data_IF_437077485745
#
_entry.id   IF_437077485745
#
_cell.length_a   1.000
_cell.length_b   1.000
_cell.length_c   1.000
_cell.angle_alpha   90.00
_cell.angle_beta   90.00
_cell.angle_gamma   90.00
#
_symmetry.space_group_name_H-M   'P 1'
#
loop_
_entity.id
_entity.type
_entity.pdbx_description
1 polymer ?
#
# COMPACT_ATOMS: atom_id res chain seq x y z
N UNK A 1 -16.48 5.01 24.30
CA UNK A 1 -15.86 3.70 23.60
C UNK A 1 -17.76 3.17 23.69
N UNK A 2 -17.79 3.03 22.27
CA UNK A 2 -19.12 1.98 21.55
C UNK A 2 -18.46 0.38 22.50
N UNK A 3 -18.75 0.45 23.90
CA UNK A 3 -18.65 -1.16 24.09
C UNK A 3 -19.76 -2.03 23.42
N UNK A 4 -19.20 -3.24 22.86
CA UNK A 4 -20.33 -3.86 22.43
C UNK A 4 -20.48 -4.68 23.87
N UNK A 5 -22.18 -4.37 24.36
CA UNK A 5 -22.01 -4.93 25.58
C UNK A 5 -22.51 -6.17 25.33
N UNK A 6 -22.67 -7.43 26.18
CA UNK A 6 -22.73 -8.80 26.05
C UNK A 6 -24.36 -8.54 25.60
N UNK A 7 -25.14 -7.95 25.93
CA UNK A 7 -26.43 -7.87 25.17
C UNK A 7 -26.61 -7.83 23.66
N UNK A 8 -25.93 -6.97 23.75
CA UNK A 8 -25.69 -6.78 22.12
C UNK A 8 -25.02 -7.88 21.25
N UNK A 9 -24.27 -8.45 21.53
CA UNK A 9 -23.34 -10.07 21.01
C UNK A 9 -24.35 -10.54 21.36
N UNK A 10 -24.98 -11.21 22.52
CA UNK A 10 -25.46 -12.34 22.20
C UNK A 10 -26.88 -12.14 21.44
N UNK A 11 -27.24 -10.66 20.87
CA UNK A 11 -28.39 -10.44 19.90
C UNK A 11 -27.88 -10.54 18.40
N UNK A 12 -26.91 -10.89 18.33
CA UNK A 12 -25.97 -11.38 16.87
C UNK A 12 -26.86 -12.32 15.94
N UNK A 13 -27.36 -12.33 15.01
CA UNK A 13 -27.66 -13.67 14.25
C UNK A 13 -26.93 -14.20 13.94
N UNK A 14 -26.09 -15.06 14.29
CA UNK A 14 -25.22 -16.67 14.07
C UNK A 14 -25.62 -17.51 13.67
N UNK A 15 -25.92 -17.53 11.65
CA UNK A 15 -26.25 -18.77 12.01
C UNK A 15 -25.53 -20.05 12.09
N UNK A 16 -25.97 -21.21 12.82
CA UNK A 16 -25.04 -21.73 13.56
C UNK A 16 -25.25 -23.50 12.67
N UNK A 17 -24.83 -24.03 11.63
CA UNK A 17 -25.31 -24.99 10.94
C UNK A 17 -24.83 -26.38 12.14
N UNK A 18 -25.28 -27.95 11.66
CA UNK A 18 -25.35 -28.60 11.91
C UNK A 18 -23.59 -28.89 12.58
N UNK A 19 -23.40 -29.57 13.95
CA UNK A 19 -21.76 -29.86 13.94
C UNK A 19 -21.23 -30.68 13.10
N UNK A 20 -21.78 -31.65 12.19
CA UNK A 20 -20.87 -32.33 11.17
C UNK A 20 -20.66 -31.07 9.86
N UNK A 21 -21.59 -30.42 9.89
CA UNK A 21 -20.95 -29.03 8.79
C UNK A 21 -20.31 -28.51 9.13
N UNK A 22 -20.49 -27.90 10.31
CA UNK A 22 -19.17 -27.05 10.87
C UNK A 22 -17.49 -27.69 10.27
N UNK A 23 -17.79 -28.90 10.91
CA UNK A 23 -16.64 -29.57 10.36
C UNK A 23 -16.03 -29.99 9.10
N UNK A 24 -17.22 -30.34 8.17
CA UNK A 24 -17.08 -30.51 7.20
C UNK A 24 -16.32 -28.91 6.21
N UNK A 25 -17.20 -27.54 6.80
CA UNK A 25 -16.43 -26.13 6.29
C UNK A 25 -15.04 -25.71 7.07
N UNK A 26 -14.81 -26.22 8.29
CA UNK A 26 -12.98 -26.44 8.70
C UNK A 26 -12.38 -27.04 7.75
N UNK A 27 -12.56 -28.23 7.77
CA UNK A 27 -11.75 -29.00 7.14
C UNK A 27 -11.55 -28.38 5.82
N UNK A 28 -12.68 -27.53 4.90
CA UNK A 28 -12.38 -27.36 3.38
C UNK A 28 -11.80 -26.09 3.63
N UNK A 29 -11.96 -25.24 4.58
CA UNK A 29 -10.99 -23.74 4.60
C UNK A 29 -9.43 -24.44 4.95
N UNK A 30 -9.33 -25.34 5.79
CA UNK A 30 -7.64 -26.00 6.42
C UNK A 30 -7.35 -26.25 5.19
N UNK A 31 -8.01 -27.25 4.13
CA UNK A 31 -7.78 -27.45 3.09
C UNK A 31 -7.22 -26.75 2.04
N UNK A 32 -7.97 -25.73 1.69
CA UNK A 32 -7.76 -24.56 0.97
C UNK A 32 -6.43 -23.39 1.54
N UNK A 33 -6.31 -23.31 2.66
CA UNK A 33 -5.02 -22.64 3.05
C UNK A 33 -3.83 -23.30 3.35
N UNK A 34 -3.62 -24.61 3.16
CA UNK A 34 -2.71 -25.45 3.34
C UNK A 34 -1.72 -25.57 1.97
N UNK A 35 -3.01 -25.40 0.38
CA UNK A 35 -2.73 -25.44 -0.70
C UNK A 35 -2.48 -23.67 -0.73
N UNK A 36 -2.84 -22.46 -0.57
CA UNK A 36 -2.41 -21.39 -0.59
C UNK A 36 -0.86 -21.47 -0.33
N UNK A 37 -0.83 -22.07 1.34
CA UNK A 37 0.64 -22.26 1.65
C UNK A 37 1.31 -22.97 0.66
N UNK A 38 1.29 -24.02 0.23
CA UNK A 38 1.87 -24.61 -0.77
C UNK A 38 2.25 -23.95 -1.91
N UNK A 39 1.33 -23.23 -2.63
CA UNK A 39 1.34 -22.11 -3.87
C UNK A 39 2.67 -20.94 -3.80
N UNK A 40 2.51 -20.73 -2.25
CA UNK A 40 3.33 -19.58 -1.78
C UNK A 40 4.80 -20.15 -1.88
N UNK A 41 4.85 -21.46 -1.50
CA UNK A 41 6.11 -21.90 -1.52
C UNK A 41 6.89 -22.28 -2.90
N UNK A 42 5.81 -22.61 -3.46
CA UNK A 42 6.36 -23.12 -5.58
C UNK A 42 6.72 -21.42 -6.06
N UNK A 43 6.02 -20.48 -5.56
CA UNK A 43 6.45 -19.01 -6.15
C UNK A 43 7.28 -18.46 -5.32
N UNK A 44 8.03 -19.31 -4.43
CA UNK A 44 9.64 -18.55 -3.44
C UNK A 44 10.48 -19.52 -3.98
N UNK A 45 10.09 -21.13 -4.22
CA UNK A 45 11.14 -21.85 -5.11
C UNK A 45 11.55 -21.25 -6.36
N UNK A 46 10.55 -20.88 -6.51
CA UNK A 46 10.62 -20.57 -8.53
C UNK A 46 11.39 -19.75 -8.72
N UNK A 47 11.21 -18.29 -7.52
CA UNK A 47 11.71 -17.19 -8.15
C UNK A 47 13.25 -17.60 -7.47
N UNK A 48 13.24 -17.59 -6.53
CA UNK A 48 14.75 -18.37 -5.92
C UNK A 48 15.69 -19.09 -7.17
N UNK A 49 15.21 -19.70 -7.89
CA UNK A 49 15.89 -20.35 -9.13
C UNK A 49 15.62 -19.86 -9.87
N UNK A 50 14.80 -18.54 -10.92
CA UNK A 50 14.94 -17.98 -11.72
C UNK A 50 16.54 -17.24 -11.22
N UNK A 51 16.39 -16.34 -10.07
CA UNK A 51 17.17 -15.85 -9.41
C UNK A 51 18.80 -16.34 -9.70
N UNK A 52 18.49 -17.49 -9.07
CA UNK A 52 20.15 -17.99 -9.56
C UNK A 52 20.37 -18.41 -11.11
N UNK A 53 19.38 -18.91 -11.69
CA UNK A 53 20.17 -18.75 -13.02
C UNK A 53 20.44 -17.48 -13.65
N UNK A 54 19.36 -16.45 -13.52
CA UNK A 54 20.22 -14.79 -13.67
C UNK A 54 21.42 -14.38 -13.19
N UNK A 55 21.77 -14.83 -12.32
CA UNK A 55 22.98 -14.98 -11.76
C UNK A 55 23.97 -15.66 -11.97
N UNK A 56 24.28 -16.36 -12.53
CA UNK A 56 24.98 -17.63 -13.31
C UNK A 56 25.02 -16.71 -14.97
N UNK A 57 24.16 -16.40 -15.52
CA UNK A 57 24.18 -15.77 -16.68
C UNK A 57 25.00 -14.87 -16.82
N UNK A 58 24.94 -13.73 -15.67
CA UNK A 58 25.65 -12.33 -15.62
C UNK A 58 27.02 -12.75 -15.41
N UNK A 59 27.43 -14.02 -14.27
CA UNK A 59 28.77 -14.33 -14.36
C UNK A 59 29.06 -14.88 -15.53
N UNK A 60 28.61 -15.52 -16.33
CA UNK A 60 29.15 -15.83 -18.01
C UNK A 60 29.52 -14.74 -18.83
N UNK A 61 28.79 -14.36 -18.52
CA UNK A 61 29.01 -12.80 -19.47
C UNK A 61 30.38 -12.04 -19.33
N UNK A 62 30.11 -12.31 -17.44
CA UNK A 62 31.32 -11.17 -17.30
C UNK A 62 33.16 -12.01 -17.08
N UNK A 63 32.90 -12.82 -17.63
CA UNK A 63 34.34 -13.29 -17.98
C UNK A 63 34.63 -14.05 -19.06
N UNK A 64 33.78 -13.25 -20.53
CA UNK A 64 34.07 -13.60 -22.18
C UNK A 64 34.93 -11.93 -22.61
N UNK A 65 35.42 -11.07 -21.41
CA UNK A 65 36.02 -10.20 -22.25
C UNK A 65 37.18 -9.86 -21.20
N UNK A 66 38.63 -9.87 -21.42
CA UNK A 66 39.65 -9.33 -20.53
C UNK A 66 39.95 -8.53 -21.61
N UNK A 67 39.99 -7.15 -21.17
CA UNK A 67 41.60 -6.35 -21.47
C UNK A 67 41.25 -5.36 -20.34
N UNK A 68 41.90 -5.16 -19.80
CA UNK A 68 42.02 -3.72 -18.46
C UNK A 68 41.13 -2.04 -18.85
N UNK A 69 41.39 -1.45 -17.77
CA UNK A 69 41.72 -0.34 -17.21
C UNK A 69 40.69 0.03 -16.22
N UNK A 70 41.49 1.06 -15.13
CA UNK A 70 40.68 1.43 -14.09
C UNK A 70 39.71 2.64 -14.09
N UNK A 71 38.73 2.37 -13.50
CA UNK A 71 38.53 3.02 -12.91
C UNK A 71 37.18 2.37 -11.99
N UNK A 72 37.57 2.83 -10.36
CA UNK A 72 36.80 2.49 -8.81
C UNK A 72 35.53 3.93 -9.23
N UNK A 73 34.63 2.78 -9.59
CA UNK A 73 33.26 3.45 -8.98
C UNK A 73 32.11 2.30 -9.13
N UNK A 74 31.38 1.90 -7.49
CA UNK A 74 30.55 1.54 -6.86
C UNK A 74 29.77 0.91 -8.34
N UNK A 75 30.22 -0.29 -8.03
CA UNK A 75 29.60 -1.64 -7.78
C UNK A 75 28.51 -2.12 -6.87
N UNK A 76 27.61 -1.56 -6.44
CA UNK A 76 26.54 -1.75 -5.49
C UNK A 76 26.35 -3.58 -6.04
N UNK A 77 26.94 -4.20 -5.09
CA UNK A 77 26.16 -5.68 -4.91
C UNK A 77 24.95 -5.60 -4.54
N UNK A 78 24.47 -6.02 -6.13
CA UNK A 78 22.89 -6.08 -5.79
C UNK A 78 22.01 -7.01 -5.45
N UNK A 79 21.98 -6.69 -3.45
CA UNK A 79 21.43 -7.79 -2.75
C UNK A 79 20.33 -8.68 -3.49
N UNK A 80 19.96 -8.91 -3.84
CA UNK A 80 18.36 -9.84 -3.27
C UNK A 80 17.99 -9.68 -2.21
N UNK A 81 17.05 -8.51 -2.34
CA UNK A 81 16.23 -8.61 -0.96
C UNK A 81 14.77 -8.92 -1.29
N UNK A 82 14.11 -9.61 0.03
CA UNK A 82 13.10 -9.86 -0.46
C UNK A 82 12.38 -9.01 -0.40
N UNK A 83 10.99 -9.30 -1.54
CA UNK A 83 9.67 -8.09 -1.42
C UNK A 83 9.25 -7.46 -0.44
N UNK A 84 9.19 -8.46 0.56
CA UNK A 84 8.51 -8.35 2.43
C UNK A 84 9.58 -7.37 2.67
N UNK A 85 10.92 -7.27 2.72
CA UNK A 85 10.92 -6.82 3.62
C UNK A 85 11.84 -5.87 2.92
N UNK A 86 11.75 -5.34 1.81
CA UNK A 86 11.76 -4.06 0.74
C UNK A 86 10.72 -3.21 1.53
N UNK A 87 9.06 -3.69 1.12
CA UNK A 87 7.99 -3.42 1.20
C UNK A 87 8.01 -2.36 2.83
N UNK A 88 8.36 -3.39 3.94
CA UNK A 88 8.43 -3.33 5.56
C UNK A 88 9.33 -2.17 5.71
N UNK A 89 10.78 -2.07 5.11
CA UNK A 89 11.56 -0.79 5.02
C UNK A 89 11.26 0.82 4.37
N UNK A 90 10.18 0.30 3.30
CA UNK A 90 9.48 1.70 2.65
C UNK A 90 8.34 2.29 3.29
N UNK A 91 8.04 1.34 4.16
CA UNK A 91 6.24 1.45 5.07
C UNK A 91 7.47 2.03 6.10
N UNK A 92 8.68 1.36 7.07
CA UNK A 92 8.60 2.00 8.31
C UNK A 92 9.41 3.43 7.58
N UNK A 93 10.26 3.99 6.82
CA UNK A 93 10.78 5.15 6.48
C UNK A 93 9.71 6.16 6.16
N UNK A 94 8.24 5.95 5.92
CA UNK A 94 7.11 6.48 5.54
C UNK A 94 6.71 6.85 7.32
N UNK A 95 6.44 6.56 8.46
CA UNK A 95 6.22 6.05 9.50
C UNK A 95 7.40 7.13 10.41
N UNK A 96 8.17 6.52 10.23
CA UNK A 96 9.41 7.73 10.67
C UNK A 96 9.11 9.06 10.50
N UNK A 97 8.81 9.25 9.70
CA UNK A 97 9.03 10.97 9.01
C UNK A 97 7.43 11.98 9.37
N UNK A 98 6.53 10.70 9.37
CA UNK A 98 5.30 10.97 9.53
C UNK A 98 4.37 10.72 10.55
N UNK A 99 4.99 10.09 11.57
CA UNK A 99 4.21 9.43 13.07
C UNK A 99 4.14 10.71 13.92
N UNK A 100 4.70 11.59 13.69
CA UNK A 100 4.85 13.20 14.64
C UNK A 100 3.65 13.90 14.19
N UNK A 101 3.12 13.44 12.72
CA UNK A 101 2.28 14.61 12.13
C UNK A 101 0.78 14.46 13.17
N UNK A 102 0.03 15.70 12.96
CA UNK A 102 -1.67 15.21 13.65
C UNK A 102 -2.05 15.04 13.28
N UNK A 103 -2.67 14.84 11.76
CA UNK A 103 -3.38 14.16 11.31
C UNK A 103 -2.80 12.30 10.68
N UNK A 104 -1.52 12.30 10.53
CA UNK A 104 -0.96 10.97 9.93
C UNK A 104 -1.69 9.34 11.07
N UNK A 105 -2.02 8.33 10.43
CA UNK A 105 -2.69 7.25 10.50
C UNK A 105 -2.80 6.32 9.28
N UNK A 106 -3.88 5.63 9.75
CA UNK A 106 -3.47 4.15 9.03
C UNK A 106 -3.79 4.65 7.76
N UNK A 107 -5.13 5.46 7.26
CA UNK A 107 -5.66 5.57 6.08
C UNK A 107 -4.50 6.72 5.69
N UNK A 108 -3.82 7.57 5.74
CA UNK A 108 -2.67 8.30 5.19
C UNK A 108 -1.35 7.18 5.35
N UNK A 109 -1.03 6.68 5.98
CA UNK A 109 -0.03 5.41 5.65
C UNK A 109 -0.40 4.74 4.44
N UNK A 110 -1.20 4.08 4.37
CA UNK A 110 -1.89 3.19 2.95
C UNK A 110 -2.09 4.21 1.74
N UNK A 111 -2.22 5.37 2.04
CA UNK A 111 -2.27 6.46 0.49
C UNK A 111 -0.84 6.68 0.24
N UNK A 112 -0.12 6.97 1.10
CA UNK A 112 1.65 7.53 0.80
C UNK A 112 2.11 6.30 0.20
N UNK A 113 1.41 5.15 0.74
CA UNK A 113 1.76 3.76 0.29
C UNK A 113 1.92 3.49 -1.62
N UNK A 114 0.33 3.66 -1.32
CA UNK A 114 0.29 3.79 -2.80
C UNK A 114 0.43 4.11 -3.89
N UNK A 115 0.49 6.28 -3.23
CA UNK A 115 1.52 6.79 -4.17
C UNK A 115 2.83 7.25 -4.23
N UNK A 116 3.87 6.19 -3.62
CA UNK A 116 5.13 5.63 -3.19
C UNK A 116 5.58 5.03 -4.61
N UNK A 117 4.03 4.07 -4.84
CA UNK A 117 4.38 3.06 -6.00
C UNK A 117 3.58 3.58 -7.40
N UNK A 118 2.19 4.25 -7.51
CA UNK A 118 2.19 4.46 -8.72
C UNK A 118 2.40 5.96 -9.08
N UNK A 119 3.25 6.77 -8.23
CA UNK A 119 3.72 7.90 -8.46
C UNK A 119 4.87 8.26 -8.60
N UNK A 120 6.25 7.69 -8.02
CA UNK A 120 7.27 6.95 -7.90
C UNK A 120 7.74 6.39 -8.52
N UNK A 121 6.94 4.96 -8.51
CA UNK A 121 8.38 3.68 -8.98
C UNK A 121 8.18 3.22 -7.94
N UNK A 122 8.47 3.19 -6.24
CA UNK A 122 8.99 2.31 -5.77
C UNK A 122 7.94 1.03 -5.83
N UNK A 123 8.39 -0.20 -6.39
CA UNK A 123 7.58 -1.28 -6.94
C UNK A 123 7.61 -2.39 -5.65
N UNK A 124 6.43 -1.71 -5.06
CA UNK A 124 5.84 -2.68 -3.58
C UNK A 124 4.98 -3.71 -4.36
N UNK A 125 4.69 -3.79 -5.19
CA UNK A 125 3.20 -4.68 -5.64
C UNK A 125 2.23 -4.55 -5.19
N UNK A 126 2.28 -3.51 -4.89
CA UNK A 126 0.79 -3.19 -4.02
C UNK A 126 -0.60 -3.97 -5.53
N UNK A 127 -1.55 -4.06 -5.16
CA UNK A 127 -2.88 -4.42 -5.38
C UNK A 127 -4.00 -3.93 -4.83
N UNK A 128 -4.35 -2.68 -5.14
CA UNK A 128 -4.74 -1.59 -4.57
C UNK A 128 -6.84 -1.90 -4.70
N UNK A 129 -7.46 -2.05 -4.04
CA UNK A 129 -9.11 -2.26 -4.68
C UNK A 129 -9.71 -0.70 -4.51
N UNK A 130 -10.27 -0.36 -4.89
CA UNK A 130 -11.51 0.91 -5.03
C UNK A 130 -12.28 0.75 -3.74
N UNK A 131 -11.75 1.28 -2.87
CA UNK A 131 -12.48 1.21 -1.04
C UNK A 131 -13.65 2.77 -0.70
N UNK A 132 -14.38 3.28 -0.07
CA UNK A 132 -14.87 4.22 0.37
C UNK A 132 -14.14 5.17 0.80
N UNK A 133 -12.88 4.60 1.57
CA UNK A 133 -11.38 5.50 2.04
C UNK A 133 -10.30 5.72 1.00
N UNK A 134 -11.04 5.38 -0.51
CA UNK A 134 -9.72 5.72 -1.51
C UNK A 134 -8.85 4.51 -2.01
N UNK A 135 -7.99 4.50 -2.82
CA UNK A 135 -7.13 3.18 -2.82
C UNK A 135 -6.76 2.30 -1.35
N UNK A 136 -6.77 0.92 -1.05
CA UNK A 136 -6.75 0.40 0.08
C UNK A 136 -5.65 -1.19 -0.69
N UNK A 137 -4.68 -1.57 -0.20
CA UNK A 137 -3.92 -2.47 -0.30
C UNK A 137 -4.14 -2.99 1.26
N UNK A 138 -4.50 -4.90 1.23
CA UNK A 138 -4.52 -5.05 2.78
C UNK A 138 -3.44 -5.35 2.98
N UNK A 139 -2.24 -5.48 2.48
CA UNK A 139 -0.91 -5.47 3.03
C UNK A 139 -0.36 -4.35 4.15
N UNK A 140 -1.58 -3.39 4.42
CA UNK A 140 -1.19 -2.07 5.47
C UNK A 140 -1.24 -2.81 6.90
N UNK A 141 -2.10 -3.81 6.57
CA UNK A 141 -2.75 -4.35 8.11
C UNK A 141 -1.93 -5.85 8.67
N UNK A 142 -0.89 -6.52 7.58
CA UNK A 142 0.08 -7.63 8.06
C UNK A 142 1.38 -6.47 8.19
N UNK A 143 1.69 -5.72 8.04
CA UNK A 143 2.36 -4.35 7.95
C UNK A 143 2.65 -4.01 9.74
N UNK A 144 1.06 -3.78 9.92
CA UNK A 144 1.18 -3.27 11.25
C UNK A 144 1.32 -4.22 12.60
N UNK A 145 0.92 -5.27 12.27
CA UNK A 145 1.10 -6.75 13.00
C UNK A 145 2.39 -6.46 13.13
N UNK A 146 3.39 -6.88 11.93
CA UNK A 146 4.85 -6.95 11.88
C UNK A 146 5.87 -5.96 12.68
N UNK A 147 4.92 -4.78 12.67
CA UNK A 147 6.16 -3.70 13.09
C UNK A 147 5.54 -3.63 14.57
N UNK A 148 4.61 -4.17 14.82
CA UNK A 148 4.52 -4.40 16.24
C UNK A 148 5.46 -5.69 17.40
N UNK A 149 5.04 -6.72 16.02
CA UNK A 149 5.70 -8.16 16.30
C UNK A 149 7.45 -8.04 16.73
N UNK A 150 7.86 -6.83 15.77
CA UNK A 150 9.37 -6.26 15.84
C UNK A 150 9.71 -5.33 16.29
N UNK A 151 8.99 -4.68 16.84
CA UNK A 151 8.87 -3.37 18.10
C UNK A 151 9.56 -2.04 17.20
N UNK A 152 8.78 -2.58 15.56
CA UNK A 152 9.09 -0.79 15.26
C UNK A 152 8.20 0.24 15.57
N UNK A 153 6.92 -0.27 16.16
CA UNK A 153 5.92 0.99 16.18
C UNK A 153 4.81 0.43 16.96
N UNK A 154 4.29 1.17 17.84
CA UNK A 154 2.93 0.74 18.89
C UNK A 154 1.99 1.56 17.98
N UNK A 155 0.81 0.53 17.70
CA UNK A 155 -0.46 0.84 16.95
C UNK A 155 -1.46 1.55 18.16
N UNK A 156 -1.49 2.81 18.11
CA UNK A 156 -2.83 3.22 18.79
C UNK A 156 -3.74 3.40 18.72
N UNK A 157 -5.20 3.01 18.89
CA UNK A 157 -6.41 3.27 18.24
C UNK A 157 -7.42 4.19 19.46
N UNK A 158 -7.47 5.64 18.72
CA UNK A 158 -7.91 6.38 19.86
C UNK A 158 -9.80 6.47 19.36
N UNK A 159 -10.72 6.36 20.23
CA UNK A 159 -11.79 6.70 19.76
C UNK A 159 -12.22 8.24 19.76
N UNK A 160 -12.55 9.40 18.89
CA UNK A 160 -13.11 10.27 19.09
C UNK A 160 -14.46 10.71 19.25
N UNK A 161 -14.65 11.84 19.71
CA UNK A 161 -15.76 12.52 20.15
C UNK A 161 -17.41 11.55 19.12
N UNK A 162 -17.08 12.11 17.79
CA UNK A 162 -18.03 11.57 16.87
C UNK A 162 -17.91 10.01 16.49
N UNK A 163 -17.34 9.01 17.75
CA UNK A 163 -17.22 7.79 17.63
C UNK A 163 -16.20 7.12 16.49
N UNK A 164 -15.63 7.65 15.67
CA UNK A 164 -14.59 7.31 14.32
C UNK A 164 -13.56 7.25 15.29
N UNK A 165 -12.87 6.07 14.58
CA UNK A 165 -11.40 5.57 14.77
C UNK A 165 -10.38 6.27 14.78
N UNK A 166 -9.55 7.12 15.50
CA UNK A 166 -8.02 7.07 14.68
C UNK A 166 -7.14 6.36 15.60
N UNK A 167 -6.19 5.88 14.41
CA UNK A 167 -4.72 5.69 14.40
C UNK A 167 -3.81 6.24 14.26
N UNK A 168 -2.63 6.22 15.78
CA UNK A 168 -1.76 7.14 15.87
C UNK A 168 -0.65 5.79 16.33
N UNK A 169 0.50 5.70 15.27
CA UNK A 169 1.91 4.94 15.18
C UNK A 169 2.75 6.19 16.20
N UNK A 170 3.26 4.95 17.77
CA UNK A 170 4.80 5.73 17.78
C UNK A 170 5.81 4.43 17.86
N UNK A 171 6.90 5.45 17.43
CA UNK A 171 7.71 4.54 16.70
C UNK A 171 9.01 4.46 18.11
N UNK A 172 9.43 3.72 18.04
CA UNK A 172 10.14 2.68 18.77
C UNK A 172 11.48 2.46 18.49
N UNK A 173 12.30 2.06 18.83
CA UNK A 173 14.38 2.59 18.41
C UNK A 173 14.49 1.72 17.49
N UNK A 174 13.41 0.43 17.67
CA UNK A 174 14.02 -1.11 16.57
C UNK A 174 13.51 -0.22 14.82
N UNK A 175 12.74 0.80 14.80
CA UNK A 175 11.92 1.34 13.42
C UNK A 175 13.52 1.89 12.85
N UNK A 176 14.58 2.46 13.66
CA UNK A 176 15.71 3.25 12.87
C UNK A 176 16.29 2.23 12.09
N UNK A 177 16.47 1.00 11.74
CA UNK A 177 16.92 -0.04 11.26
C UNK A 177 16.86 -0.20 9.84
N UNK A 178 15.70 -0.91 9.58
CA UNK A 178 15.05 -0.74 8.24
C UNK A 178 14.70 0.30 7.52
N UNK A 179 14.02 1.65 8.57
CA UNK A 179 14.14 2.88 7.83
C UNK A 179 15.69 3.24 7.20
N UNK A 180 16.70 2.87 8.00
CA UNK A 180 17.67 3.50 7.08
C UNK A 180 17.91 2.44 5.96
N UNK A 181 17.63 1.33 6.14
CA UNK A 181 17.59 0.37 5.29
C UNK A 181 16.71 0.73 3.61
N UNK A 182 15.71 1.45 4.28
CA UNK A 182 15.13 2.16 2.82
C UNK A 182 15.49 3.06 2.41
N UNK A 183 16.56 3.69 2.91
CA UNK A 183 17.77 5.22 2.15
C UNK A 183 18.38 4.43 1.48
N UNK A 184 18.88 3.30 1.76
CA UNK A 184 19.94 2.44 0.46
C UNK A 184 19.35 1.62 -0.60
N UNK A 185 18.34 1.82 -0.33
CA UNK A 185 17.43 0.86 -1.78
C UNK A 185 16.33 1.88 -2.08
N UNK A 186 16.54 3.16 -2.18
CA UNK A 186 15.65 3.70 -3.29
C UNK A 186 16.78 4.43 -3.37
N UNK A 187 16.77 4.99 -5.02
CA UNK A 187 17.64 5.89 -5.70
C UNK A 187 18.06 7.42 -5.52
N UNK A 188 18.77 7.98 -5.36
CA UNK A 188 18.30 9.78 -4.47
C UNK A 188 17.20 10.39 -5.41
N UNK A 189 16.82 10.10 -6.57
CA UNK A 189 15.68 10.89 -7.14
C UNK A 189 14.54 10.59 -6.93
N UNK A 190 14.19 8.77 -6.07
CA UNK A 190 13.36 8.46 -5.27
C UNK A 190 13.04 8.80 -4.16
N UNK A 191 14.15 8.82 -3.23
CA UNK A 191 13.97 9.26 -2.11
C UNK A 191 13.61 10.92 -2.12
N UNK A 192 13.72 11.65 -3.03
CA UNK A 192 14.19 13.19 -3.12
C UNK A 192 12.14 13.46 -3.40
N UNK A 193 11.57 12.48 -4.48
CA UNK A 193 10.57 12.79 -4.55
C UNK A 193 9.57 12.09 -3.47
N UNK A 194 9.95 11.10 -2.44
CA UNK A 194 9.53 10.46 -1.68
C UNK A 194 8.94 11.52 -0.52
N UNK A 195 9.93 12.22 -0.55
CA UNK A 195 10.44 13.22 0.97
C UNK A 195 9.57 14.27 0.68
N UNK A 196 9.50 14.83 -0.89
CA UNK A 196 8.40 15.91 -1.37
C UNK A 196 7.03 15.48 -1.16
N UNK A 197 6.76 14.17 -1.43
CA UNK A 197 5.60 13.73 -0.94
C UNK A 197 4.90 13.28 0.21
N UNK A 198 5.75 12.72 0.91
CA UNK A 198 5.66 12.57 2.78
C UNK A 198 5.30 14.33 3.11
N UNK A 199 5.87 15.17 3.10
CA UNK A 199 5.67 16.63 3.30
C UNK A 199 4.58 16.87 3.03
N UNK A 200 4.70 16.96 1.39
CA UNK A 200 3.24 17.84 0.57
C UNK A 200 1.95 16.93 1.42
N UNK A 201 1.89 15.93 1.93
CA UNK A 201 0.60 15.15 2.48
C UNK A 201 0.84 15.49 4.91
N UNK A 202 1.80 15.46 4.65
CA UNK A 202 2.02 15.72 6.61
C UNK A 202 0.75 16.30 7.45
N UNK A 203 0.58 17.54 6.54
CA UNK A 203 -0.39 18.66 7.39
C UNK A 203 -1.39 18.57 6.82
N UNK A 204 -2.10 17.18 5.79
CA UNK A 204 -3.75 17.38 5.46
C UNK A 204 -4.20 16.51 6.21
N UNK A 205 -5.37 16.79 6.48
CA UNK A 205 -6.46 16.00 7.13
C UNK A 205 -6.56 14.38 6.74
N UNK A 206 -7.28 13.67 6.99
CA UNK A 206 -7.57 12.33 6.92
C UNK A 206 -7.99 12.28 5.08
N UNK A 207 -9.64 13.05 5.67
CA UNK A 207 -10.32 12.74 4.19
C UNK A 207 -9.93 13.82 3.08
N UNK A 208 -8.85 14.62 3.03
CA UNK A 208 -7.79 15.62 2.16
C UNK A 208 -7.30 14.24 1.50
N UNK A 209 -6.08 13.60 2.29
CA UNK A 209 -5.68 12.15 1.79
C UNK A 209 -6.26 11.16 1.29
N UNK A 210 -7.51 11.12 1.43
CA UNK A 210 -8.04 10.14 0.34
C UNK A 210 -8.84 10.54 -0.65
N UNK A 211 -8.60 11.98 -0.12
CA UNK A 211 -9.95 12.47 -1.57
C UNK A 211 -8.30 12.55 -2.89
N UNK A 212 -7.37 13.26 -2.43
CA UNK A 212 -6.31 13.23 -2.58
C UNK A 212 -5.88 11.93 -3.72
N UNK A 213 -5.36 10.93 -3.27
CA UNK A 213 -4.90 9.73 -3.65
C UNK A 213 -6.22 8.97 -4.66
N UNK A 214 -7.42 9.19 -4.06
CA UNK A 214 -8.68 8.62 -5.20
C UNK A 214 -8.73 9.32 -6.27
N UNK A 215 -8.46 10.56 -6.68
CA UNK A 215 -8.64 11.48 -7.37
C UNK A 215 -7.18 11.04 -8.51
N UNK A 216 -6.22 11.01 -8.15
CA UNK A 216 -4.69 10.07 -8.33
C UNK A 216 -4.91 9.06 -9.15
N UNK A 217 -6.06 8.27 -8.10
CA UNK A 217 -6.03 6.94 -8.72
C UNK A 217 -6.84 6.70 -9.78
N UNK A 218 -7.82 7.20 -9.97
CA UNK A 218 -8.88 7.38 -11.15
C UNK A 218 -7.77 7.88 -12.16
N UNK A 219 -7.27 9.35 -12.20
CA UNK A 219 -6.39 10.21 -13.31
C UNK A 219 -5.51 8.40 -13.94
N UNK A 220 -4.74 8.16 -13.16
CA UNK A 220 -3.98 6.78 -13.30
C UNK A 220 -4.44 5.53 -14.23
N UNK A 221 -5.41 5.31 -13.64
CA UNK A 221 -6.17 4.22 -13.88
C UNK A 221 -6.76 4.78 -15.64
N UNK A 222 -7.35 5.82 -15.54
CA UNK A 222 -7.34 6.27 -17.20
C UNK A 222 -5.94 6.45 -18.23
N UNK A 223 -4.98 6.79 -17.42
CA UNK A 223 -3.86 6.68 -17.98
C UNK A 223 -3.35 5.38 -18.65
N UNK A 224 -3.44 4.36 -17.68
CA UNK A 224 -3.15 2.77 -17.68
C UNK A 224 -3.83 2.28 -19.04
N UNK A 225 -5.04 2.88 -19.21
CA UNK A 225 -5.90 2.28 -20.09
C UNK A 225 -5.61 3.18 -21.17
N UNK A 226 -4.75 3.95 -21.34
CA UNK A 226 -4.49 5.09 -22.79
C UNK A 226 -5.18 5.89 -22.79
N UNK A 227 -6.21 6.26 -22.00
CA UNK A 227 -6.78 7.28 -21.91
C UNK A 227 -6.21 8.56 -21.52
N UNK A 228 -6.52 9.75 -22.09
CA UNK A 228 -5.80 10.99 -21.61
C UNK A 228 -7.59 11.62 -21.36
N UNK A 229 -7.65 11.58 -19.43
CA UNK A 229 -8.91 12.27 -19.31
C UNK A 229 -9.11 13.70 -18.97
N UNK A 230 -10.18 14.31 -19.17
CA UNK A 230 -10.61 15.51 -18.77
C UNK A 230 -10.86 15.67 -17.21
N UNK A 231 -10.76 16.86 -17.19
CA UNK A 231 -11.17 17.20 -15.36
C UNK A 231 -12.48 16.56 -14.90
N UNK A 232 -13.31 16.78 -15.97
CA UNK A 232 -14.81 16.40 -15.73
C UNK A 232 -14.96 14.71 -15.77
N UNK A 233 -14.17 14.25 -16.69
CA UNK A 233 -14.24 12.64 -16.49
C UNK A 233 -13.70 12.42 -15.22
N UNK A 234 -12.48 12.33 -14.74
CA UNK A 234 -11.86 12.35 -13.30
C UNK A 234 -12.59 12.56 -12.48
N UNK A 235 -13.78 13.90 -12.38
CA UNK A 235 -14.44 13.92 -11.04
C UNK A 235 -15.58 13.18 -11.48
N UNK A 236 -16.10 12.89 -12.07
CA UNK A 236 -17.40 11.66 -12.31
C UNK A 236 -16.93 10.58 -12.14
N UNK A 237 -15.91 9.87 -12.69
CA UNK A 237 -15.44 8.55 -11.95
C UNK A 237 -15.42 8.00 -10.74
N UNK A 238 -14.51 9.42 -10.31
CA UNK A 238 -14.55 9.31 -8.58
C UNK A 238 -15.74 9.60 -7.90
N UNK A 239 -17.19 10.58 -8.28
CA UNK A 239 -18.05 10.48 -7.85
C UNK A 239 -18.89 9.54 -7.89
N UNK A 240 -18.98 8.78 -9.01
CA UNK A 240 -20.04 7.56 -9.92
C UNK A 240 -19.53 6.15 -9.52
N UNK A 241 -18.40 5.71 -10.34
CA UNK A 241 -17.75 4.73 -10.30
C UNK A 241 -16.64 4.39 -9.47
N UNK A 242 -16.58 4.97 -8.52
CA UNK A 242 -15.25 4.61 -6.94
C UNK A 242 -16.00 3.80 -6.23
N UNK A 243 -16.67 4.58 -5.71
CA UNK A 243 -18.08 3.92 -4.12
C UNK A 243 -18.40 4.96 -4.03
N UNK A 244 -20.16 4.14 -3.28
CA UNK A 244 -21.36 5.43 -3.27
C UNK A 244 -21.33 6.63 -2.52
N UNK A 245 -20.38 6.44 -1.14
CA UNK A 245 -19.98 7.49 -0.40
C UNK A 245 -19.00 8.90 -0.97
N UNK A 246 -18.60 8.41 -1.97
CA UNK A 246 -17.39 9.60 -2.79
C UNK A 246 -18.98 10.52 -3.32
N UNK A 247 -19.98 10.18 -3.91
CA UNK A 247 -21.01 10.94 -4.69
C UNK A 247 -21.49 12.26 -3.84
N UNK A 248 -20.79 12.38 -2.23
CA UNK A 248 -21.45 13.10 -1.16
C UNK A 248 -19.96 14.18 -1.72
N UNK A 249 -19.16 14.44 -2.21
CA UNK A 249 -17.79 15.34 -2.81
C UNK A 249 -18.70 16.46 -3.97
N UNK A 250 -18.19 17.42 -3.92
CA UNK A 250 -19.04 18.50 -4.71
C UNK A 250 -17.35 18.17 -6.08
N UNK A 251 -18.15 18.54 -7.38
CA UNK A 251 -17.53 19.04 -8.80
C UNK A 251 -16.23 20.17 -8.30
N UNK A 252 -16.47 20.98 -7.78
CA UNK A 252 -15.87 22.15 -7.06
C UNK A 252 -14.66 21.55 -6.35
N UNK A 253 -15.28 20.95 -5.01
CA UNK A 253 -14.19 20.81 -3.74
C UNK A 253 -13.16 19.58 -4.86
N UNK A 254 -13.78 18.24 -5.44
CA UNK A 254 -12.64 17.88 -6.16
C UNK A 254 -11.69 18.43 -7.26
N UNK A 255 -12.02 19.59 -7.69
CA UNK A 255 -11.78 20.27 -8.98
C UNK A 255 -10.11 20.75 -7.89
N UNK A 256 -10.63 21.72 -7.03
CA UNK A 256 -9.66 21.85 -6.27
C UNK A 256 -8.72 20.92 -5.90
N UNK A 257 -8.86 20.11 -5.23
CA UNK A 257 -7.65 18.87 -5.37
C UNK A 257 -6.92 18.32 -6.52
N UNK A 258 -7.69 18.29 -7.62
CA UNK A 258 -6.96 18.13 -8.89
C UNK A 258 -5.66 19.59 -9.03
N UNK A 259 -6.24 21.10 -8.71
CA UNK A 259 -5.59 22.10 -8.86
C UNK A 259 -4.45 21.86 -7.98
N UNK A 260 -4.40 21.45 -6.83
CA UNK A 260 -3.52 21.01 -5.70
C UNK A 260 -2.65 19.59 -6.04
N UNK A 261 -2.66 18.71 -6.73
CA UNK A 261 -1.89 17.64 -7.50
C UNK A 261 -1.27 18.18 -8.27
N UNK A 262 -1.55 19.14 -9.29
CA UNK A 262 -0.73 19.74 -10.84
C UNK A 262 0.42 20.57 -9.76
N UNK A 263 -0.37 21.51 -8.99
CA UNK A 263 0.70 22.71 -8.21
C UNK A 263 1.87 21.83 -7.29
N UNK A 264 1.60 20.55 -6.64
CA UNK A 264 2.35 19.75 -6.17
C UNK A 264 3.17 19.22 -6.75
N UNK A 265 2.92 19.21 -8.13
CA UNK A 265 3.91 18.01 -9.36
C UNK A 265 3.77 16.54 -8.85
N UNK A 266 2.54 16.37 -8.11
CA UNK A 266 1.94 14.96 -7.84
C UNK A 266 0.95 14.27 -9.21
N UNK A 267 1.48 14.15 -10.73
CA UNK A 267 0.80 14.20 -11.65
C UNK A 267 0.78 12.93 -11.93
N UNK A 268 0.15 11.77 -12.14
CA UNK A 268 0.17 10.29 -12.41
C UNK A 268 0.71 10.54 -14.32
N UNK A 269 2.08 9.19 -14.41
CA UNK A 269 2.36 8.83 -15.50
C UNK A 269 1.65 7.40 -16.15
N UNK A 270 0.72 7.23 -15.33
CA UNK A 270 0.09 6.00 -16.19
C UNK A 270 1.11 4.59 -15.63
N UNK A 271 1.39 4.83 -14.03
CA UNK A 271 2.53 3.56 -13.83
C UNK A 271 1.57 2.78 -12.87
N UNK A 272 2.06 1.03 -12.91
CA UNK A 272 1.22 0.56 -11.73
C UNK A 272 1.33 0.75 -10.50
N UNK A 273 0.25 0.35 -10.05
CA UNK A 273 -0.75 -0.58 -10.22
C UNK A 273 -2.10 0.07 -10.59
N UNK A 274 -3.11 -0.47 -11.14
CA UNK A 274 -4.06 0.14 -12.11
C UNK A 274 -5.29 -0.86 -10.81
N UNK A 275 -6.19 0.16 -10.31
CA UNK A 275 -6.89 0.03 -9.08
C UNK A 275 -8.41 -1.14 -9.61
N UNK A 276 -8.60 -2.21 -8.60
CA UNK A 276 -9.78 -2.65 -9.26
C UNK A 276 -10.98 -2.73 -7.69
N UNK A 277 -11.82 -2.46 -8.83
CA UNK A 277 -13.25 -2.78 -8.56
C UNK A 277 -13.73 -3.77 -7.64
N UNK A 278 -14.26 -3.75 -6.58
CA UNK A 278 -14.77 -4.86 -5.62
C UNK A 278 -15.91 -5.24 -6.01
N UNK A 279 -15.73 -6.81 -6.50
CA UNK A 279 -16.47 -7.43 -7.04
C UNK A 279 -17.82 -7.29 -6.15
N UNK A 280 -18.87 -6.88 -6.52
CA UNK A 280 -19.97 -7.01 -5.81
C UNK A 280 -20.17 -8.56 -5.89
N UNK A 281 -20.27 -9.67 -5.20
CA UNK A 281 -20.53 -10.76 -4.83
C UNK A 281 -22.15 -10.19 -4.54
N UNK A 282 -22.91 -10.26 -6.35
CA UNK A 282 -24.19 -10.77 -6.48
C UNK A 282 -24.91 -12.22 -5.69
N UNK A 283 -25.83 -11.68 -4.38
CA UNK A 283 -26.33 -12.76 -4.16
C UNK A 283 -27.96 -12.19 -4.91
N UNK A 284 -27.70 -12.47 -5.59
CA UNK A 284 -28.99 -12.69 -6.70
C UNK A 284 -29.76 -13.70 -6.31
#
# INVERSE_FOLDING_TARGET
MPKINQKTLNSLPIPIPPLEEQHRIVKKIDELMALCDSLEQQIDANTSKQTELLSALIRAQSQGGAVEDAQQSSRSTAQVIDLATYRASIGCYAINKLATAQYFGRTAAAKVMYLAQAHIGLDLDLKPERQAAGPLDTWIYDFERQGQGRSWFEVNEKTLVNGRKKTEYRCLSALSEPAAKAEALMTAGQRTEFDRLIYALADKKTEEVEIIATLFAVWNDFLIDGVQPTDTQIISDVRENWHERKARFTPAELGQWLDWLRRENIIPRGLPPRTVQQSRLGFD
#
